data_IF_788131788946
#
_entry.id   IF_788131788946
#
_cell.length_a   1.000
_cell.length_b   1.000
_cell.length_c   1.000
_cell.angle_alpha   90.00
_cell.angle_beta   90.00
_cell.angle_gamma   90.00
#
_symmetry.space_group_name_H-M   'P 1'
#
loop_
_entity.id
_entity.type
_entity.pdbx_description
1 polymer ?
#
# COMPACT_ATOMS: atom_id res chain seq x y z
N UNK A 1 16.09 -0.95 -18.96
CA UNK A 1 15.07 -2.13 -19.56
C UNK A 1 15.00 -3.10 -17.96
N UNK A 2 13.82 -3.31 -17.63
CA UNK A 2 13.83 -4.52 -16.40
C UNK A 2 14.02 -6.03 -17.16
N UNK A 3 14.59 -6.97 -15.98
CA UNK A 3 14.82 -7.98 -16.75
C UNK A 3 13.73 -9.00 -15.78
N UNK A 4 12.88 -9.38 -16.62
CA UNK A 4 11.97 -10.17 -16.23
C UNK A 4 12.84 -11.91 -15.22
N UNK A 5 12.02 -12.43 -14.39
CA UNK A 5 12.61 -13.48 -14.15
C UNK A 5 12.08 -14.55 -15.22
N UNK A 6 13.57 -15.09 -15.02
CA UNK A 6 13.74 -16.60 -15.60
C UNK A 6 13.84 -17.69 -14.89
N UNK A 7 13.82 -18.70 -15.10
CA UNK A 7 14.47 -19.81 -14.75
C UNK A 7 13.07 -20.67 -13.87
N UNK A 8 12.05 -20.47 -14.41
CA UNK A 8 10.49 -20.55 -14.14
C UNK A 8 9.97 -21.85 -14.33
N UNK A 9 10.75 -22.58 -15.20
CA UNK A 9 10.44 -23.91 -15.63
C UNK A 9 9.46 -23.69 -17.00
N UNK A 10 9.24 -24.41 -18.01
CA UNK A 10 8.67 -24.70 -19.08
C UNK A 10 9.36 -24.15 -20.22
N UNK A 11 9.09 -24.57 -21.55
CA UNK A 11 10.01 -24.22 -22.58
C UNK A 11 10.85 -23.03 -23.14
N UNK A 12 10.14 -21.95 -22.88
CA UNK A 12 10.60 -21.19 -22.76
C UNK A 12 11.40 -20.30 -21.29
N UNK A 13 11.25 -21.16 -20.07
CA UNK A 13 12.17 -20.59 -18.87
C UNK A 13 11.55 -19.59 -18.18
N UNK A 14 9.90 -19.47 -18.65
CA UNK A 14 9.05 -18.19 -18.36
C UNK A 14 7.88 -18.51 -17.41
N UNK A 15 7.28 -19.68 -17.38
CA UNK A 15 6.67 -20.35 -16.76
C UNK A 15 6.42 -21.60 -17.40
N UNK A 16 5.60 -22.47 -16.50
CA UNK A 16 5.18 -23.86 -16.71
C UNK A 16 4.33 -24.45 -17.44
N UNK A 17 3.28 -23.15 -17.08
CA UNK A 17 2.39 -23.22 -18.04
C UNK A 17 2.05 -22.04 -19.17
N UNK A 18 1.33 -22.52 -20.46
CA UNK A 18 1.41 -21.73 -21.61
C UNK A 18 -0.37 -21.47 -21.81
N UNK A 19 -0.90 -20.46 -22.58
CA UNK A 19 -2.35 -20.24 -22.84
C UNK A 19 -2.45 -20.97 -23.42
N UNK A 20 -1.41 -20.18 -24.94
CA UNK A 20 -2.30 -21.37 -26.20
C UNK A 20 -1.89 -22.64 -25.94
N UNK A 21 -1.27 -23.51 -24.91
CA UNK A 21 -1.31 -24.67 -24.58
C UNK A 21 -2.92 -25.07 -23.70
N UNK A 22 -3.59 -24.35 -23.41
CA UNK A 22 -4.60 -24.40 -22.44
C UNK A 22 -5.72 -24.23 -22.71
N UNK A 23 -6.98 -24.83 -21.85
CA UNK A 23 -8.35 -24.35 -22.60
C UNK A 23 -8.84 -22.69 -21.36
N UNK A 24 -9.39 -22.10 -22.72
CA UNK A 24 -9.88 -20.91 -21.84
C UNK A 24 -10.82 -20.96 -21.50
N UNK A 25 -11.08 -19.95 -20.78
CA UNK A 25 -12.70 -19.76 -19.84
C UNK A 25 -13.20 -18.46 -20.39
N UNK A 26 -12.95 -18.24 -21.24
CA UNK A 26 -13.76 -17.46 -22.10
C UNK A 26 -13.06 -16.64 -23.43
N UNK A 27 -13.51 -16.33 -24.40
CA UNK A 27 -12.77 -16.01 -25.75
C UNK A 27 -12.30 -16.35 -26.69
N UNK A 28 -11.37 -15.91 -26.98
CA UNK A 28 -9.90 -16.82 -27.96
C UNK A 28 -8.65 -16.50 -27.66
N UNK A 29 -7.94 -16.58 -28.80
CA UNK A 29 -6.21 -15.71 -28.79
C UNK A 29 -6.42 -14.59 -29.25
N UNK A 30 -6.75 -14.20 -29.21
CA UNK A 30 -7.14 -12.31 -29.30
C UNK A 30 -7.54 -11.57 -28.12
N UNK A 31 -9.04 -12.23 -27.74
CA UNK A 31 -9.56 -11.40 -26.53
C UNK A 31 -9.88 -12.39 -25.34
N UNK A 32 -8.97 -13.04 -25.07
CA UNK A 32 -9.07 -14.40 -23.90
C UNK A 32 -9.22 -14.23 -22.90
N UNK A 33 -9.49 -14.73 -22.15
CA UNK A 33 -9.21 -15.21 -20.77
C UNK A 33 -9.08 -16.96 -20.14
N UNK A 34 -8.06 -16.86 -18.92
CA UNK A 34 -8.39 -18.58 -18.31
C UNK A 34 -8.34 -17.81 -16.84
N UNK A 35 -9.09 -18.73 -16.32
CA UNK A 35 -8.80 -18.54 -14.95
C UNK A 35 -8.02 -20.05 -14.46
N UNK A 36 -6.83 -18.94 -13.53
CA UNK A 36 -5.59 -19.87 -12.43
C UNK A 36 -5.88 -19.75 -11.28
N UNK A 37 -6.11 -20.97 -10.73
CA UNK A 37 -5.72 -21.25 -9.28
C UNK A 37 -4.54 -20.86 -8.99
N UNK A 38 -4.64 -20.24 -7.89
CA UNK A 38 -3.22 -19.91 -7.12
C UNK A 38 -2.53 -20.07 -5.61
N UNK A 39 -3.56 -20.87 -5.11
CA UNK A 39 -3.72 -21.20 -4.18
C UNK A 39 -2.35 -22.62 -3.67
N UNK A 40 -1.73 -22.71 -4.95
CA UNK A 40 -0.06 -23.72 -4.69
C UNK A 40 0.34 -22.70 -3.76
N UNK A 41 1.06 -21.32 -4.50
CA UNK A 41 1.90 -20.01 -4.33
C UNK A 41 1.17 -19.72 -2.71
N UNK A 42 0.03 -19.26 -2.66
CA UNK A 42 -0.94 -18.56 -1.86
C UNK A 42 -2.74 -19.54 -1.00
N UNK A 43 -1.50 -19.79 0.29
CA UNK A 43 -2.62 -21.20 0.30
C UNK A 43 -4.12 -20.82 1.12
N UNK A 44 -3.91 -19.26 1.67
CA UNK A 44 -4.99 -18.55 1.51
C UNK A 44 -6.16 -17.49 1.13
N UNK A 45 -4.88 -17.39 -0.39
CA UNK A 45 -5.73 -16.74 -1.40
C UNK A 45 -4.75 -15.19 -0.69
N UNK A 46 -5.19 -14.36 -2.07
CA UNK A 46 -4.69 -13.13 -1.83
C UNK A 46 -5.60 -11.70 -1.59
N UNK A 47 -5.70 -10.88 -0.49
CA UNK A 47 -6.69 -9.80 -0.09
C UNK A 47 -6.03 -8.61 -1.01
N UNK A 48 -6.88 -8.65 -2.40
CA UNK A 48 -7.24 -7.34 -2.89
C UNK A 48 -8.42 -6.44 -2.35
N UNK A 49 -7.68 -5.15 -1.95
CA UNK A 49 -8.47 -4.49 -1.80
C UNK A 49 -9.47 -5.09 -0.94
N UNK A 50 -9.31 -5.68 0.13
CA UNK A 50 -10.41 -5.87 1.41
C UNK A 50 -10.96 -7.67 0.97
N UNK A 51 -11.27 -7.72 -0.36
CA UNK A 51 -11.55 -9.24 -0.58
C UNK A 51 -10.60 -10.06 -0.88
N UNK A 52 -10.72 -11.51 -0.65
CA UNK A 52 -9.79 -12.27 -0.51
C UNK A 52 -10.18 -13.20 -1.97
N UNK A 53 -9.32 -13.32 -2.82
CA UNK A 53 -9.15 -14.43 -3.54
C UNK A 53 -8.13 -15.55 -3.83
N UNK A 54 -8.62 -16.56 -4.26
CA UNK A 54 -8.06 -18.04 -4.50
C UNK A 54 -7.74 -18.08 -5.80
N UNK A 55 -8.27 -17.25 -6.67
CA UNK A 55 -8.04 -17.64 -7.94
C UNK A 55 -7.72 -16.51 -8.91
N UNK A 56 -7.52 -15.79 -10.31
CA UNK A 56 -7.14 -14.96 -10.81
C UNK A 56 -7.53 -15.28 -12.22
N UNK A 57 -8.09 -14.19 -13.36
CA UNK A 57 -8.35 -14.53 -14.78
C UNK A 57 -7.02 -13.86 -15.04
N UNK A 58 -6.41 -14.49 -15.70
CA UNK A 58 -5.12 -14.56 -16.87
C UNK A 58 -5.72 -13.87 -18.37
N UNK A 59 -5.88 -12.31 -18.69
CA UNK A 59 -5.93 -12.17 -19.90
C UNK A 59 -5.13 -11.92 -21.26
N UNK A 60 -5.25 -12.04 -22.22
CA UNK A 60 -4.84 -11.85 -23.43
C UNK A 60 -4.18 -10.24 -23.39
N UNK A 61 -5.16 -9.40 -23.48
CA UNK A 61 -4.78 -7.96 -23.29
C UNK A 61 -3.73 -7.46 -21.78
N UNK A 62 -3.22 -8.23 -21.63
CA UNK A 62 -2.11 -7.77 -20.52
C UNK A 62 -3.07 -7.19 -18.83
N UNK A 63 -4.28 -7.81 -18.78
CA UNK A 63 -5.29 -7.47 -17.41
C UNK A 63 -4.88 -8.76 -17.02
N UNK A 64 -4.91 -8.47 -15.31
CA UNK A 64 -5.53 -9.64 -14.48
C UNK A 64 -6.85 -9.10 -14.13
N UNK A 65 -7.73 -9.99 -13.76
CA UNK A 65 -9.12 -9.67 -13.10
C UNK A 65 -9.62 -10.67 -12.06
N UNK A 66 -10.26 -10.53 -11.15
CA UNK A 66 -10.68 -11.07 -10.09
C UNK A 66 -11.98 -11.69 -9.67
N UNK A 67 -13.05 -11.14 -10.11
CA UNK A 67 -14.01 -11.83 -10.40
C UNK A 67 -14.61 -12.45 -11.26
N UNK A 68 -14.60 -11.94 -12.47
CA UNK A 68 -14.84 -12.46 -13.88
C UNK A 68 -13.73 -12.40 -15.30
N UNK A 69 -13.91 -13.18 -16.23
CA UNK A 69 -13.50 -13.15 -17.34
C UNK A 69 -13.62 -12.01 -18.12
N UNK A 70 -12.83 -11.37 -19.04
CA UNK A 70 -12.54 -10.39 -19.96
C UNK A 70 -12.48 -10.70 -21.16
N UNK A 71 -13.60 -10.09 -22.19
CA UNK A 71 -13.23 -10.17 -23.29
C UNK A 71 -13.12 -8.88 -24.06
N UNK A 72 -13.39 -7.82 -23.25
CA UNK A 72 -12.73 -6.41 -24.26
C UNK A 72 -11.32 -6.25 -24.89
N UNK A 73 -11.66 -5.51 -25.84
CA UNK A 73 -10.16 -5.52 -26.68
C UNK A 73 -9.37 -3.94 -26.49
N UNK A 74 -11.16 -2.88 -26.26
CA UNK A 74 -10.50 -1.45 -26.26
C UNK A 74 -10.04 -1.06 -24.34
N UNK A 75 -8.76 -0.60 -24.15
CA UNK A 75 -8.52 -0.36 -23.24
C UNK A 75 -9.06 1.16 -22.42
N UNK A 76 -9.77 1.35 -21.41
CA UNK A 76 -10.26 2.35 -20.93
C UNK A 76 -9.81 2.81 -19.58
N UNK A 77 -9.72 3.99 -19.46
CA UNK A 77 -8.85 4.58 -18.25
C UNK A 77 -8.78 3.44 -17.17
N UNK A 78 -8.03 2.88 -16.35
CA UNK A 78 -7.94 2.02 -14.89
C UNK A 78 -9.19 2.52 -14.37
N UNK A 79 -8.92 3.73 -13.84
CA UNK A 79 -10.00 4.20 -12.90
C UNK A 79 -11.40 4.15 -13.25
N UNK A 80 -11.81 3.74 -14.53
CA UNK A 80 -13.36 3.76 -14.91
C UNK A 80 -13.50 2.48 -14.78
N UNK A 81 -12.61 0.94 -14.66
CA UNK A 81 -13.17 -0.87 -15.08
C UNK A 81 -14.02 -0.78 -13.60
N UNK A 82 -14.90 -1.46 -13.77
CA UNK A 82 -15.79 -1.97 -13.09
C UNK A 82 -15.67 -3.32 -12.15
N UNK A 83 -14.40 -3.82 -12.27
CA UNK A 83 -14.40 -4.95 -12.00
C UNK A 83 -12.83 -4.82 -11.39
N UNK A 84 -12.29 -5.65 -9.89
CA UNK A 84 -11.29 -5.43 -9.49
C UNK A 84 -10.00 -5.69 -10.74
N UNK A 85 -9.14 -5.25 -10.68
CA UNK A 85 -8.19 -5.67 -11.84
C UNK A 85 -6.57 -4.69 -11.92
N UNK A 86 -5.72 -5.76 -12.32
CA UNK A 86 -4.39 -5.46 -12.19
C UNK A 86 -4.21 -5.14 -14.08
N UNK A 87 -3.58 -3.80 -14.41
CA UNK A 87 -3.22 -3.53 -16.09
C UNK A 87 -2.12 -3.77 -15.95
N UNK A 88 -1.55 -4.74 -16.31
CA UNK A 88 -0.03 -4.77 -16.07
C UNK A 88 0.92 -4.07 -17.63
N UNK A 89 -0.27 -4.47 -18.82
CA UNK A 89 -0.36 -3.81 -20.17
C UNK A 89 -1.46 -4.05 -20.48
N UNK A 90 -2.48 -3.34 -20.40
CA UNK A 90 -4.14 -3.14 -21.01
C UNK A 90 -3.79 -2.46 -22.47
N UNK A 91 -3.56 -3.35 -23.51
CA UNK A 91 -3.81 -3.33 -24.87
C UNK A 91 -4.36 -4.35 -25.54
N UNK A 92 -5.04 -4.18 -26.59
CA UNK A 92 -5.38 -4.90 -28.04
C UNK A 92 -4.40 -6.22 -28.32
N UNK A 93 -3.99 -7.05 -27.33
CA UNK A 93 -2.99 -8.10 -27.77
C UNK A 93 -3.14 -9.00 -28.63
N UNK A 94 -2.95 -9.64 -29.71
CA UNK A 94 -3.14 -11.27 -30.18
C UNK A 94 -2.10 -12.34 -30.79
N UNK A 95 -2.29 -13.15 -29.63
CA UNK A 95 -1.08 -14.30 -29.72
C UNK A 95 -1.73 -15.46 -30.73
N UNK A 96 -2.67 -14.88 -31.84
CA UNK A 96 -2.60 -16.53 -32.81
C UNK A 96 -1.93 -16.80 -33.73
N UNK A 97 -0.76 -15.94 -33.72
CA UNK A 97 0.66 -16.44 -34.75
C UNK A 97 1.39 -17.11 -33.61
N UNK A 98 1.18 -17.26 -32.52
CA UNK A 98 2.03 -18.01 -31.70
C UNK A 98 1.88 -19.43 -31.71
N UNK A 99 2.77 -20.07 -30.76
CA UNK A 99 2.53 -21.11 -30.91
C UNK A 99 2.45 -21.78 -28.99
N UNK A 100 2.18 -22.85 -28.44
CA UNK A 100 1.95 -23.57 -27.23
C UNK A 100 3.81 -23.58 -26.12
N UNK A 101 4.61 -24.12 -27.45
CA UNK A 101 6.20 -23.87 -26.73
C UNK A 101 7.04 -22.64 -27.22
N UNK A 102 6.47 -21.98 -27.92
CA UNK A 102 6.75 -20.49 -28.72
C UNK A 102 6.96 -19.09 -28.22
N UNK A 103 7.40 -18.22 -28.81
CA UNK A 103 6.64 -16.46 -28.70
C UNK A 103 6.00 -16.38 -29.05
N UNK A 104 5.53 -15.23 -28.86
CA UNK A 104 3.87 -14.51 -28.67
C UNK A 104 2.67 -15.37 -28.46
N UNK A 105 3.14 -15.61 -26.78
CA UNK A 105 1.90 -16.07 -26.38
C UNK A 105 2.76 -16.30 -24.54
N UNK A 106 1.75 -16.52 -23.68
CA UNK A 106 1.39 -15.80 -22.38
C UNK A 106 1.79 -17.38 -21.49
N UNK A 107 2.74 -17.29 -20.26
CA UNK A 107 3.03 -18.09 -19.75
C UNK A 107 3.25 -17.65 -18.44
N UNK A 108 3.10 -18.63 -17.29
CA UNK A 108 2.82 -18.36 -15.96
C UNK A 108 3.70 -19.62 -14.75
N UNK A 109 3.48 -19.27 -13.62
CA UNK A 109 4.31 -20.08 -13.23
C UNK A 109 3.68 -20.06 -11.78
N UNK A 110 3.58 -20.98 -10.96
CA UNK A 110 3.11 -21.00 -9.23
C UNK A 110 4.00 -22.04 -8.85
N UNK A 111 4.63 -21.40 -8.05
CA UNK A 111 5.75 -21.67 -7.12
C UNK A 111 5.51 -21.91 -5.48
N UNK A 112 5.34 -22.82 -4.75
CA UNK A 112 4.66 -23.15 -3.79
C UNK A 112 5.77 -22.59 -3.05
N UNK A 113 7.10 -23.13 -3.60
CA UNK A 113 8.24 -22.99 -1.97
C UNK A 113 8.68 -21.32 -1.82
N UNK A 114 8.82 -21.20 -3.12
CA UNK A 114 9.15 -19.32 -2.57
C UNK A 114 7.61 -18.64 -2.46
N UNK A 115 6.38 -19.41 -2.75
CA UNK A 115 5.18 -18.24 -2.61
C UNK A 115 5.00 -17.25 -3.56
N UNK A 116 5.50 -17.58 -4.80
CA UNK A 116 5.39 -16.96 -6.16
C UNK A 116 4.14 -17.32 -7.05
N UNK A 117 3.32 -16.10 -7.82
CA UNK A 117 2.88 -16.16 -9.05
C UNK A 117 3.67 -15.48 -10.00
N UNK A 118 4.32 -16.12 -11.49
CA UNK A 118 4.71 -15.12 -12.08
C UNK A 118 3.84 -15.41 -12.90
N UNK A 119 3.70 -14.11 -14.29
CA UNK A 119 2.66 -14.51 -15.10
C UNK A 119 3.51 -13.28 -16.60
N UNK A 120 3.96 -13.78 -17.49
CA UNK A 120 4.98 -13.54 -18.46
C UNK A 120 3.92 -13.41 -19.87
N UNK A 121 3.99 -12.16 -20.83
CA UNK A 121 3.50 -11.72 -22.07
C UNK A 121 4.99 -12.06 -22.38
N UNK A 122 5.49 -12.82 -23.29
CA UNK A 122 6.42 -12.95 -24.23
C UNK A 122 6.24 -12.89 -25.44
N UNK A 123 7.13 -11.97 -26.18
CA UNK A 123 7.02 -11.12 -27.52
C UNK A 123 6.03 -11.12 -27.69
N UNK A 124 4.57 -10.66 -27.29
CA UNK A 124 3.49 -10.26 -27.60
C UNK A 124 3.31 -9.69 -28.75
N UNK A 125 2.21 -9.56 -29.51
CA UNK A 125 2.44 -8.30 -30.85
C UNK A 125 0.84 -7.29 -30.17
N UNK A 126 0.77 -6.50 -30.94
CA UNK A 126 -0.74 -6.08 -31.09
C UNK A 126 -1.67 -6.61 -32.21
N UNK A 127 -3.08 -6.86 -31.77
CA UNK A 127 -4.14 -7.16 -33.51
C UNK A 127 -3.86 -6.50 -34.57
N UNK A 128 -3.03 -4.99 -34.11
CA UNK A 128 -2.77 -4.34 -35.35
C UNK A 128 -1.88 -3.26 -35.22
N UNK A 129 -1.13 -2.70 -36.12
CA UNK A 129 -0.38 -1.12 -36.13
C UNK A 129 1.19 -1.77 -35.43
N UNK A 130 0.64 -2.52 -34.92
CA UNK A 130 2.69 -3.16 -33.95
C UNK A 130 3.67 -4.09 -35.30
N UNK A 131 3.48 -4.20 -36.29
CA UNK A 131 4.15 -4.54 -37.28
C UNK A 131 5.24 -5.56 -37.45
N UNK A 132 6.50 -5.57 -36.80
CA UNK A 132 7.83 -6.38 -36.29
C UNK A 132 8.04 -6.22 -35.02
N UNK A 133 6.90 -4.73 -33.99
CA UNK A 133 7.05 -4.62 -32.74
C UNK A 133 6.64 -5.67 -31.79
N UNK A 134 7.33 -6.09 -30.70
CA UNK A 134 7.04 -7.08 -29.84
C UNK A 134 7.02 -6.54 -28.18
N UNK A 135 5.98 -6.74 -27.24
CA UNK A 135 6.16 -6.10 -25.94
C UNK A 135 6.48 -8.07 -25.37
N UNK A 136 7.54 -7.29 -24.00
CA UNK A 136 7.54 -8.49 -23.36
C UNK A 136 7.83 -7.64 -21.98
N UNK A 137 6.80 -8.21 -21.14
CA UNK A 137 6.47 -7.90 -19.56
C UNK A 137 5.98 -8.65 -18.96
N UNK A 138 6.10 -9.00 -17.43
CA UNK A 138 5.57 -9.69 -16.23
C UNK A 138 4.97 -9.44 -15.33
N UNK A 139 4.31 -9.88 -14.76
CA UNK A 139 3.88 -9.84 -13.27
C UNK A 139 4.38 -10.49 -12.19
N UNK A 140 5.04 -10.41 -11.18
CA UNK A 140 4.69 -11.17 -10.20
C UNK A 140 3.62 -10.92 -9.19
N UNK A 141 3.53 -11.28 -8.23
CA UNK A 141 2.62 -11.31 -6.77
C UNK A 141 3.50 -12.30 -6.15
N UNK A 142 4.03 -11.87 -5.40
CA UNK A 142 5.26 -12.58 -4.37
C UNK A 142 4.44 -12.65 -3.03
N UNK A 143 3.64 -13.60 -2.55
CA UNK A 143 3.12 -13.91 -1.02
C UNK A 143 3.85 -13.45 0.11
N UNK A 144 2.90 -13.18 0.96
CA UNK A 144 3.68 -12.40 2.61
C UNK A 144 2.36 -12.80 3.54
N UNK A 145 2.64 -13.49 4.65
CA UNK A 145 1.90 -13.78 5.56
C UNK A 145 0.56 -13.11 5.82
N UNK A 146 -0.35 -13.56 5.71
CA UNK A 146 -1.66 -13.40 6.31
C UNK A 146 -2.68 -12.68 4.98
N UNK A 147 -2.02 -13.49 3.63
CA UNK A 147 -2.56 -12.50 2.75
C UNK A 147 -2.84 -11.48 1.88
N UNK A 148 -1.29 -10.79 2.55
CA UNK A 148 -0.51 -10.10 1.80
C UNK A 148 0.22 -10.53 0.30
N UNK A 149 0.33 -9.02 -0.13
CA UNK A 149 1.30 -9.67 -1.45
C UNK A 149 1.86 -8.19 -1.91
N UNK A 150 3.35 -8.38 -2.12
CA UNK A 150 3.83 -7.65 -3.52
C UNK A 150 3.74 -7.68 -4.95
N UNK A 151 2.85 -6.57 -5.79
CA UNK A 151 3.07 -6.46 -6.97
C UNK A 151 4.22 -6.26 -7.72
N UNK A 152 5.18 -6.98 -8.51
CA UNK A 152 6.06 -6.38 -9.94
C UNK A 152 5.44 -6.59 -10.80
N UNK A 153 5.54 -5.15 -11.40
CA UNK A 153 5.42 -5.21 -12.73
C UNK A 153 6.70 -5.09 -13.38
N UNK A 154 7.07 -6.01 -14.21
CA UNK A 154 8.49 -5.77 -15.12
C UNK A 154 8.28 -5.74 -16.38
N UNK A 155 8.78 -4.75 -17.24
CA UNK A 155 8.84 -4.79 -18.42
C UNK A 155 10.18 -4.42 -19.16
N UNK A 156 10.10 -5.70 -19.57
CA UNK A 156 11.65 -5.74 -20.04
C UNK A 156 11.95 -5.17 -21.35
N UNK A 157 10.92 -4.94 -22.46
CA UNK A 157 10.36 -4.62 -23.52
C UNK A 157 9.17 -4.45 -24.29
N UNK A 158 8.95 -2.71 -24.10
CA UNK A 158 7.65 -2.20 -25.08
C UNK A 158 7.89 -1.61 -26.27
N UNK A 159 7.34 -1.76 -27.20
CA UNK A 159 8.37 -1.21 -28.67
C UNK A 159 6.27 -1.27 -29.15
N UNK A 160 5.52 -0.83 -28.98
CA UNK A 160 4.28 -0.56 -29.68
C UNK A 160 3.28 -0.23 -28.20
N UNK A 161 2.53 0.56 -28.47
CA UNK A 161 1.65 1.25 -27.27
C UNK A 161 0.37 1.11 -27.77
N UNK A 162 -0.26 0.73 -29.02
CA UNK A 162 -1.72 0.92 -29.21
C UNK A 162 -1.78 -0.31 -29.99
N UNK A 163 -2.94 -1.42 -29.68
CA UNK A 163 -2.75 -2.88 -30.24
C UNK A 163 -4.21 -2.20 -31.44
N UNK A 164 -4.65 -1.58 -31.54
CA UNK A 164 -5.82 -1.36 -32.23
C UNK A 164 -6.45 0.09 -32.40
N UNK A 165 -6.93 -0.19 -31.01
CA UNK A 165 -7.78 0.61 -30.24
C UNK A 165 -7.70 1.20 -28.54
N UNK A 166 -7.11 3.05 -29.01
CA UNK A 166 -6.47 3.34 -27.63
C UNK A 166 -5.11 3.05 -27.00
N UNK A 167 -4.56 3.83 -26.59
CA UNK A 167 -3.40 3.75 -25.61
C UNK A 167 -3.03 2.87 -24.42
N UNK A 168 -1.79 1.95 -24.49
CA UNK A 168 -2.41 1.00 -23.41
C UNK A 168 -2.54 1.56 -22.02
N UNK A 169 -2.94 0.86 -21.10
CA UNK A 169 -3.43 1.58 -19.85
C UNK A 169 -2.23 0.66 -18.20
N UNK A 170 -2.14 1.46 -17.97
CA UNK A 170 -1.40 0.39 -16.54
C UNK A 170 -1.72 1.34 -15.38
N UNK A 171 -1.85 -0.06 -14.69
CA UNK A 171 -2.60 0.69 -13.24
C UNK A 171 -2.99 -0.51 -12.57
N UNK A 172 -4.04 -0.59 -11.82
CA UNK A 172 -4.95 -1.88 -10.87
C UNK A 172 -6.13 -0.25 -10.15
N UNK A 173 -7.36 -0.88 -10.24
CA UNK A 173 -8.66 -0.49 -9.78
C UNK A 173 -9.31 -2.10 -8.57
N UNK A 174 -9.98 -1.24 -7.58
CA UNK A 174 -11.20 -2.30 -6.87
C UNK A 174 -12.34 -2.36 -7.46
N UNK A 175 -12.35 -1.45 -9.15
CA UNK A 175 -13.36 -1.86 -9.95
C UNK A 175 -14.54 -0.38 -9.54
N UNK A 176 -14.13 0.12 -8.16
CA UNK A 176 -14.74 1.29 -7.41
C UNK A 176 -14.27 2.40 -8.03
N UNK A 177 -14.13 3.08 -6.24
CA UNK A 177 -13.19 4.19 -6.40
C UNK A 177 -11.58 4.22 -6.26
N UNK A 178 -11.33 3.07 -5.99
CA UNK A 178 -9.79 2.83 -5.47
C UNK A 178 -8.94 2.53 -6.33
N UNK A 179 -8.02 3.44 -7.28
CA UNK A 179 -7.55 3.09 -8.20
C UNK A 179 -5.87 3.87 -8.07
N UNK A 180 -5.29 3.22 -9.17
CA UNK A 180 -3.87 3.92 -8.86
C UNK A 180 -3.37 3.32 -10.71
N UNK A 181 -3.20 4.87 -10.79
CA UNK A 181 -2.78 4.86 -12.47
C UNK A 181 -1.36 4.79 -12.34
N UNK A 182 -0.29 3.90 -13.00
CA UNK A 182 1.26 4.07 -13.12
C UNK A 182 1.35 5.45 -14.18
N UNK A 183 2.51 6.28 -13.66
CA UNK A 183 2.80 7.44 -14.46
C UNK A 183 3.56 7.40 -15.82
N UNK A 184 2.17 7.39 -16.45
CA UNK A 184 2.89 7.23 -17.87
C UNK A 184 1.98 6.56 -19.05
N UNK A 185 0.34 5.85 -18.53
CA UNK A 185 -0.10 5.45 -18.27
C UNK A 185 -1.23 6.07 -19.51
N UNK A 186 -1.73 5.57 -20.43
CA UNK A 186 -2.24 5.80 -21.39
C UNK A 186 -2.08 6.92 -22.37
N UNK A 187 -0.44 7.42 -22.25
CA UNK A 187 0.33 8.23 -23.19
C UNK A 187 1.23 7.28 -24.03
N UNK A 188 1.55 7.39 -24.88
CA UNK A 188 2.29 7.05 -26.04
C UNK A 188 3.65 6.76 -25.83
N UNK A 189 4.12 8.06 -25.05
CA UNK A 189 5.83 8.55 -24.60
C UNK A 189 5.54 8.04 -23.16
N UNK A 190 4.79 7.98 -22.95
CA UNK A 190 4.82 7.32 -21.36
C UNK A 190 4.80 5.72 -21.52
N UNK A 191 4.39 5.43 -22.07
CA UNK A 191 4.34 3.94 -22.16
C UNK A 191 5.40 3.18 -23.14
N UNK A 192 5.23 3.68 -24.03
CA UNK A 192 6.59 3.19 -24.72
C UNK A 192 8.34 3.43 -23.59
N UNK A 193 8.19 4.24 -22.59
CA UNK A 193 9.17 5.00 -21.76
C UNK A 193 9.37 3.67 -20.87
N UNK A 194 7.97 2.77 -20.58
CA UNK A 194 8.18 1.70 -19.28
C UNK A 194 9.80 0.81 -19.33
N UNK A 195 10.17 0.31 -20.14
CA UNK A 195 11.24 -0.38 -19.93
C UNK A 195 12.68 0.72 -19.33
N UNK A 196 12.36 1.71 -19.81
CA UNK A 196 13.65 2.29 -19.00
C UNK A 196 13.25 3.46 -18.22
N UNK A 197 11.96 3.99 -17.57
CA UNK A 197 11.48 4.62 -16.52
C UNK A 197 12.29 4.31 -15.15
N UNK A 198 12.42 5.62 -14.31
CA UNK A 198 12.44 4.90 -13.31
C UNK A 198 10.93 5.29 -12.56
N UNK A 199 10.12 4.21 -12.75
CA UNK A 199 8.69 3.59 -11.98
C UNK A 199 8.36 3.72 -10.89
N UNK A 200 9.21 3.21 -10.02
CA UNK A 200 9.32 3.65 -8.74
C UNK A 200 10.42 3.71 -8.02
N UNK A 201 10.21 4.76 -7.19
CA UNK A 201 11.63 5.11 -6.86
C UNK A 201 12.64 4.06 -5.54
N UNK A 202 13.65 3.81 -5.82
CA UNK A 202 14.38 2.25 -5.48
C UNK A 202 14.64 1.74 -6.18
N UNK A 203 13.40 0.89 -6.77
CA UNK A 203 13.35 0.08 -7.62
C UNK A 203 14.29 0.55 -9.35
N UNK A 204 14.72 -0.86 -10.09
CA UNK A 204 15.38 -0.96 -11.31
C UNK A 204 14.69 -0.29 -12.41
N UNK A 205 15.18 0.37 -13.26
CA UNK A 205 14.66 1.21 -14.50
C UNK A 205 13.79 -0.16 -15.43
N UNK A 206 12.37 -0.07 -15.09
CA UNK A 206 11.67 -0.60 -16.16
C UNK A 206 10.71 -2.12 -14.97
N UNK A 207 11.17 -1.27 -13.69
CA UNK A 207 10.26 -2.16 -12.39
C UNK A 207 9.80 -1.54 -11.87
N UNK A 208 8.10 -1.22 -11.76
CA UNK A 208 7.53 -0.86 -11.04
C UNK A 208 7.20 -2.15 -9.69
N UNK A 209 6.72 -1.47 -8.23
CA UNK A 209 7.10 -2.48 -7.38
C UNK A 209 5.93 -2.05 -6.58
N UNK A 210 4.61 -2.60 -5.89
CA UNK A 210 4.37 -2.49 -4.70
C UNK A 210 3.99 -3.50 -3.81
N UNK A 211 3.75 -3.62 -2.51
CA UNK A 211 2.95 -3.76 -1.45
C UNK A 211 1.68 -4.00 -1.09
N UNK A 212 0.84 -4.86 -1.02
CA UNK A 212 -0.50 -5.05 -1.03
C UNK A 212 -0.95 -5.28 0.96
N UNK A 213 -1.24 -4.64 1.52
CA UNK A 213 -0.99 -4.98 2.68
C UNK A 213 -2.80 -4.93 3.69
N UNK A 214 -3.18 -5.86 4.09
CA UNK A 214 -4.18 -6.29 4.98
C UNK A 214 -4.47 -5.85 6.22
N UNK A 215 -4.46 -4.50 6.41
CA UNK A 215 -5.14 -3.53 7.53
C UNK A 215 -3.70 -3.73 8.86
N UNK A 216 -3.80 -3.29 10.15
CA UNK A 216 -3.68 -1.65 10.16
C UNK A 216 -2.21 -1.70 11.02
N UNK A 217 -1.27 -0.51 11.03
CA UNK A 217 0.01 -0.56 11.82
C UNK A 217 0.09 0.91 12.36
N UNK A 218 0.39 1.35 13.15
CA UNK A 218 0.85 2.75 13.87
C UNK A 218 1.71 3.75 13.23
N UNK A 219 1.27 4.28 12.36
CA UNK A 219 2.38 4.77 11.33
C UNK A 219 2.61 6.76 11.81
N UNK A 220 3.38 6.89 11.29
CA UNK A 220 3.89 8.42 10.65
C UNK A 220 3.84 8.67 8.95
N UNK A 221 3.39 9.79 8.58
CA UNK A 221 3.57 9.76 6.99
C UNK A 221 5.03 11.07 7.36
N UNK A 222 5.91 10.15 6.05
CA UNK A 222 6.76 10.86 5.74
C UNK A 222 7.24 12.12 5.69
N UNK A 223 8.10 12.81 6.11
CA UNK A 223 7.90 14.86 6.11
C UNK A 223 7.43 15.27 7.87
N UNK A 224 6.78 14.30 8.71
CA UNK A 224 6.23 14.22 9.74
C UNK A 224 7.73 14.33 10.99
N UNK A 225 7.56 15.36 11.53
CA UNK A 225 8.94 15.86 12.06
C UNK A 225 8.60 15.51 13.72
N UNK A 226 9.90 14.62 14.27
CA UNK A 226 9.15 13.91 16.04
C UNK A 226 10.60 14.90 16.79
N UNK A 227 10.10 15.44 17.61
CA UNK A 227 10.60 16.53 18.46
C UNK A 227 11.97 15.46 19.07
N UNK A 228 13.26 16.16 19.37
CA UNK A 228 14.58 15.62 19.58
C UNK A 228 15.06 16.78 20.97
N UNK A 229 15.73 16.15 21.52
CA UNK A 229 16.51 17.09 21.93
C UNK A 229 17.08 18.16 21.30
N UNK A 230 17.68 18.01 20.39
CA UNK A 230 18.47 18.92 19.14
C UNK A 230 17.69 19.30 18.27
N UNK A 231 15.82 19.40 18.60
CA UNK A 231 15.18 19.93 17.78
C UNK A 231 13.98 19.05 16.82
N UNK A 232 13.20 19.52 15.83
CA UNK A 232 12.53 18.95 15.33
C UNK A 232 13.11 18.01 14.45
N UNK A 233 12.86 16.48 14.23
CA UNK A 233 13.89 16.37 12.80
C UNK A 233 12.52 15.06 12.11
N UNK A 234 12.75 14.90 10.99
CA UNK A 234 11.59 14.54 10.00
C UNK A 234 11.86 12.66 10.42
N UNK A 235 10.78 11.95 10.79
CA UNK A 235 10.49 11.11 10.97
C UNK A 235 11.13 9.38 10.08
N UNK A 236 11.22 10.19 8.83
CA UNK A 236 12.36 8.89 7.88
C UNK A 236 13.55 9.07 7.95
N UNK A 237 14.09 10.22 8.89
CA UNK A 237 15.49 10.73 8.92
C UNK A 237 16.60 9.70 10.37
N UNK A 238 15.27 9.55 11.14
CA UNK A 238 15.64 8.70 13.06
C UNK A 238 15.98 7.23 12.68
N UNK A 239 17.22 6.78 13.90
CA UNK A 239 17.72 5.73 13.53
C UNK A 239 17.57 5.25 15.04
N UNK A 240 18.21 3.99 14.91
CA UNK A 240 18.34 3.22 16.12
C UNK A 240 19.42 4.09 17.25
N UNK A 241 19.15 4.14 18.52
CA UNK A 241 19.96 5.16 19.21
C UNK A 241 20.07 6.32 19.17
N UNK A 242 19.47 7.27 18.32
CA UNK A 242 18.27 8.76 18.46
C UNK A 242 17.44 8.78 19.47
N UNK A 243 17.94 10.21 20.23
CA UNK A 243 16.72 10.16 21.33
C UNK A 243 15.81 11.01 20.98
N UNK A 244 14.45 10.48 21.16
CA UNK A 244 13.60 11.58 20.94
C UNK A 244 12.81 11.70 22.35
N UNK A 245 12.27 12.76 22.18
CA UNK A 245 11.40 13.43 23.59
C UNK A 245 10.19 12.67 23.65
N UNK A 246 10.37 12.12 24.90
CA UNK A 246 9.00 11.67 25.51
C UNK A 246 8.01 12.50 26.71
N UNK A 247 6.84 12.68 26.41
CA UNK A 247 6.36 13.52 27.53
C UNK A 247 6.39 12.90 29.42
N UNK A 248 6.23 11.25 29.46
CA UNK A 248 6.29 10.51 29.95
C UNK A 248 7.37 9.93 30.94
N UNK A 249 8.86 10.18 29.68
CA UNK A 249 10.18 9.68 30.72
C UNK A 249 11.12 10.38 30.38
N UNK A 250 11.25 12.24 30.00
CA UNK A 250 12.20 12.58 29.40
C UNK A 250 12.41 11.88 27.71
N UNK A 251 13.71 12.41 27.29
CA UNK A 251 14.35 12.02 26.63
C UNK A 251 14.65 10.51 26.49
N UNK A 252 13.94 9.99 25.26
CA UNK A 252 14.16 8.15 25.06
C UNK A 252 14.72 7.98 24.57
N UNK A 253 16.04 6.95 24.07
CA UNK A 253 16.57 6.19 22.71
C UNK A 253 15.29 5.22 22.23
N UNK A 254 15.57 5.66 21.15
CA UNK A 254 14.64 4.88 19.37
C UNK A 254 16.06 2.97 19.73
N UNK A 255 14.59 2.14 20.10
CA UNK A 255 15.63 1.15 20.21
C UNK A 255 15.63 0.37 18.66
N UNK A 256 14.73 0.64 17.28
CA UNK A 256 14.46 0.91 16.17
C UNK A 256 13.62 1.92 15.37
N UNK A 257 13.55 2.42 14.46
CA UNK A 257 12.93 2.99 13.65
C UNK A 257 13.15 2.05 12.42
N UNK A 258 11.75 1.81 11.38
CA UNK A 258 11.51 1.73 9.95
C UNK A 258 10.12 1.68 9.57
N UNK A 259 10.04 1.94 7.91
CA UNK A 259 8.95 2.22 7.33
C UNK A 259 9.34 1.82 5.78
N UNK A 260 7.92 1.99 5.39
CA UNK A 260 7.88 1.45 4.42
C UNK A 260 7.24 2.27 3.31
N UNK A 261 7.30 2.12 2.01
CA UNK A 261 6.68 3.01 1.09
C UNK A 261 5.42 2.22 0.11
N UNK A 262 4.04 2.19 0.47
CA UNK A 262 2.95 1.40 -0.25
C UNK A 262 1.68 2.51 -0.71
N UNK A 263 1.27 1.97 -2.20
CA UNK A 263 -0.32 2.61 -2.58
C UNK A 263 -0.80 1.83 -1.05
N UNK A 264 -1.57 2.99 -0.24
CA UNK A 264 -2.51 3.01 0.89
C UNK A 264 -4.09 3.66 -0.08
N UNK A 265 -4.74 2.60 0.81
CA UNK A 265 -6.37 3.10 0.06
C UNK A 265 -7.22 2.54 1.09
N UNK A 266 -8.62 3.00 1.09
CA UNK A 266 -9.59 2.61 1.99
C UNK A 266 -9.81 3.23 3.17
N UNK A 267 -9.36 2.71 4.34
CA UNK A 267 -9.01 2.74 5.50
C UNK A 267 -7.21 2.23 5.90
N UNK A 268 -6.90 2.55 5.16
CA UNK A 268 -5.74 2.84 5.27
C UNK A 268 -4.94 4.20 5.21
N UNK A 269 -6.05 5.00 4.42
CA UNK A 269 -5.51 6.64 3.66
C UNK A 269 -5.24 7.24 5.24
N UNK A 270 -4.04 8.18 4.84
CA UNK A 270 -3.74 9.09 5.81
C UNK A 270 -4.93 9.73 6.89
N UNK A 271 -4.97 9.79 7.93
CA UNK A 271 -5.54 10.84 8.74
C UNK A 271 -4.86 12.07 8.63
N UNK A 272 -5.10 13.58 7.98
CA UNK A 272 -4.25 14.49 7.91
C UNK A 272 -4.76 15.40 9.07
N UNK A 273 -3.75 15.88 9.80
CA UNK A 273 -4.34 16.41 11.46
C UNK A 273 -3.28 18.37 10.43
N UNK A 274 -4.71 19.33 10.68
CA UNK A 274 -3.99 20.72 10.38
C UNK A 274 -3.76 20.95 11.48
N UNK A 275 -2.81 22.80 11.63
CA UNK A 275 -2.07 23.00 12.09
C UNK A 275 -2.87 23.65 13.48
N UNK A 276 -2.86 23.41 14.57
CA UNK A 276 -2.99 24.01 16.05
C UNK A 276 -4.68 22.58 16.52
N UNK A 277 -4.49 21.66 15.87
CA UNK A 277 -5.82 20.68 16.20
C UNK A 277 -5.41 20.55 17.31
N UNK A 278 -4.42 19.94 17.70
CA UNK A 278 -3.93 18.96 19.28
C UNK A 278 -2.73 20.01 19.54
N UNK A 279 -2.62 21.11 19.34
CA UNK A 279 -1.13 21.46 19.74
C UNK A 279 0.33 21.46 19.29
N UNK A 280 0.07 20.37 17.54
CA UNK A 280 0.69 20.32 16.71
C UNK A 280 0.68 22.08 15.94
N UNK A 281 2.04 22.52 15.74
CA UNK A 281 2.30 23.82 14.99
C UNK A 281 2.63 23.87 13.24
N UNK A 282 2.60 22.57 12.80
CA UNK A 282 2.38 22.03 11.26
C UNK A 282 1.33 21.20 11.20
N UNK A 283 1.06 20.95 10.01
CA UNK A 283 0.12 19.94 9.38
C UNK A 283 1.00 18.50 9.65
N UNK A 284 0.54 17.37 10.12
CA UNK A 284 1.40 15.99 9.96
C UNK A 284 -0.04 15.07 9.22
N UNK A 285 0.27 14.03 9.27
CA UNK A 285 -0.54 13.07 8.40
C UNK A 285 -0.05 11.30 9.32
N UNK A 286 -0.91 11.12 9.91
CA UNK A 286 -0.81 9.64 10.46
C UNK A 286 -1.71 8.53 9.92
N UNK A 287 -1.11 7.15 10.58
CA UNK A 287 -2.29 5.99 9.96
C UNK A 287 -3.18 6.48 10.67
N UNK A 288 -5.40 5.66 10.12
CA UNK A 288 -5.82 5.90 10.77
C UNK A 288 -6.21 5.18 12.29
N UNK A 289 -5.48 4.33 12.69
CA UNK A 289 -5.37 3.59 13.98
C UNK A 289 -4.04 4.39 14.62
N UNK A 290 -3.65 5.60 14.70
CA UNK A 290 -2.71 6.38 15.06
C UNK A 290 -2.88 6.72 16.37
N UNK A 291 -2.89 6.36 17.58
CA UNK A 291 -3.01 7.21 18.48
C UNK A 291 -2.76 8.74 18.71
N UNK A 292 -3.59 8.94 19.04
CA UNK A 292 -3.41 11.00 19.62
C UNK A 292 -4.16 10.95 21.28
N UNK A 293 -2.76 11.85 21.68
CA UNK A 293 -3.85 11.77 23.72
C UNK A 293 -3.83 13.13 23.02
N UNK A 294 -5.44 13.25 24.19
CA UNK A 294 -6.23 13.92 24.03
C UNK A 294 -5.80 14.35 25.74
N UNK A 295 -6.06 15.59 25.82
CA UNK A 295 -5.52 16.26 27.66
C UNK A 295 -6.75 17.34 27.89
N UNK A 296 -7.60 16.79 27.69
CA UNK A 296 -9.04 18.09 27.72
C UNK A 296 -9.73 17.60 28.89
N UNK A 297 -9.99 18.74 30.08
CA UNK A 297 -10.57 18.47 31.17
C UNK A 297 -11.81 17.75 31.49
N UNK A 298 -12.65 17.77 29.87
CA UNK A 298 -13.47 16.96 30.00
C UNK A 298 -13.05 15.02 29.75
N UNK A 299 -12.10 15.27 29.67
CA UNK A 299 -11.68 13.55 29.92
C UNK A 299 -11.83 12.88 30.91
N UNK A 300 -11.55 13.66 32.24
CA UNK A 300 -11.79 13.50 33.24
C UNK A 300 -13.27 12.84 33.70
N UNK A 301 -13.90 14.20 33.05
CA UNK A 301 -15.19 13.88 33.41
C UNK A 301 -16.02 12.73 32.74
N UNK A 302 -15.48 12.42 31.69
CA UNK A 302 -16.44 11.36 30.66
C UNK A 302 -15.90 9.90 31.05
N UNK A 303 -14.01 10.39 31.33
CA UNK A 303 -13.71 8.63 30.97
C UNK A 303 -12.88 8.00 32.68
N UNK A 304 -13.36 9.21 33.46
CA UNK A 304 -12.87 8.91 35.04
C UNK A 304 -10.27 9.51 34.56
N UNK A 305 -10.24 9.67 33.60
CA UNK A 305 -8.56 9.65 33.41
C UNK A 305 -8.58 11.17 32.69
N UNK A 306 -7.30 12.15 33.06
CA UNK A 306 -7.41 13.14 32.87
C UNK A 306 -6.80 13.42 30.80
N UNK A 307 -5.89 12.29 30.99
CA UNK A 307 -5.69 11.88 29.39
C UNK A 307 -6.00 10.72 28.81
N UNK A 308 -6.31 10.90 27.62
CA UNK A 308 -6.95 9.57 27.74
C UNK A 308 -6.46 9.50 25.55
N UNK A 309 -5.96 8.50 25.17
CA UNK A 309 -5.52 8.03 23.47
C UNK A 309 -6.58 7.88 22.66
N UNK A 310 -7.31 8.53 21.70
CA UNK A 310 -8.15 8.12 20.55
C UNK A 310 -7.43 7.89 19.18
N UNK A 311 -7.93 7.07 18.30
CA UNK A 311 -7.50 6.55 17.48
C UNK A 311 -7.73 7.55 16.20
N UNK A 312 -6.73 8.44 14.99
CA UNK A 312 -7.14 9.50 14.56
C UNK A 312 -8.49 9.11 13.51
N UNK A 313 -8.27 8.12 13.39
CA UNK A 313 -10.47 7.72 12.50
C UNK A 313 -11.45 8.41 13.38
N UNK A 314 -11.15 8.00 14.44
CA UNK A 314 -12.05 8.25 15.38
C UNK A 314 -12.44 9.55 15.84
N UNK A 315 -11.63 10.72 15.36
CA UNK A 315 -11.74 11.94 15.17
C UNK A 315 -11.83 12.83 14.07
N UNK A 316 -12.37 12.31 12.89
CA UNK A 316 -12.84 12.52 11.73
C UNK A 316 -13.82 13.93 11.70
N UNK A 317 -14.50 13.93 12.53
CA UNK A 317 -15.95 14.59 13.51
C UNK A 317 -15.53 16.40 13.85
N UNK A 318 -13.81 16.16 14.23
CA UNK A 318 -13.27 17.36 14.58
C UNK A 318 -12.75 18.23 13.29
N UNK A 319 -13.19 19.92 13.34
CA UNK A 319 -12.79 20.51 12.11
C UNK A 319 -11.22 20.53 12.03
N UNK A 320 -10.71 20.30 10.96
CA UNK A 320 -8.85 20.42 10.82
C UNK A 320 -8.34 19.08 11.02
N UNK A 321 -9.17 17.65 11.22
CA UNK A 321 -9.01 16.02 11.23
C UNK A 321 -9.63 15.61 10.11
N UNK A 322 -8.80 15.37 8.90
CA UNK A 322 -10.21 14.69 7.75
C UNK A 322 -8.69 13.63 7.29
N UNK A 323 -9.20 12.34 6.78
CA UNK A 323 -8.81 11.14 6.05
C UNK A 323 -9.00 11.74 4.22
N UNK A 324 -7.63 11.34 3.72
CA UNK A 324 -7.52 11.05 2.87
C UNK A 324 -8.45 9.92 2.00
N UNK A 325 -8.65 10.60 0.72
CA UNK A 325 -10.01 9.95 0.23
C UNK A 325 -9.76 8.94 -1.23
N UNK A 326 -8.28 9.51 -1.83
CA UNK A 326 -7.74 8.67 -2.90
C UNK A 326 -6.86 7.65 -2.63
N UNK A 327 -6.56 6.56 -3.15
CA UNK A 327 -5.39 5.62 -3.32
C UNK A 327 -4.19 6.55 -3.49
N UNK A 328 -3.41 6.23 -2.92
CA UNK A 328 -1.70 7.10 -3.15
C UNK A 328 -0.66 6.90 -2.57
N UNK A 329 0.27 6.97 -3.24
CA UNK A 329 1.92 6.25 -2.40
C UNK A 329 2.08 7.24 -1.22
N UNK A 330 2.29 6.27 -0.69
CA UNK A 330 2.58 7.12 0.96
C UNK A 330 3.63 6.10 1.50
N UNK A 331 4.96 7.00 2.42
CA UNK A 331 5.69 6.25 3.00
C UNK A 331 4.74 6.70 4.50
N UNK A 332 5.25 5.33 5.22
CA UNK A 332 4.65 5.04 6.52
C UNK A 332 6.24 4.59 7.37
N UNK A 333 5.99 5.18 8.64
CA UNK A 333 7.18 5.12 9.62
C UNK A 333 6.71 4.71 10.92
N UNK A 334 7.73 4.42 12.22
CA UNK A 334 7.40 3.42 12.99
C UNK A 334 8.56 3.49 14.00
N UNK A 335 8.26 3.97 15.15
CA UNK A 335 9.25 4.00 16.57
C UNK A 335 9.39 3.23 17.04
N UNK A 336 9.87 2.58 17.44
CA UNK A 336 10.08 1.79 18.68
C UNK A 336 10.69 1.88 20.09
N UNK A 337 10.31 2.31 21.12
CA UNK A 337 11.09 2.67 22.31
C UNK A 337 11.40 1.17 22.95
N UNK A 338 11.92 1.68 24.39
CA UNK A 338 11.72 0.44 25.08
C UNK A 338 10.21 -0.16 25.82
N UNK A 339 9.50 0.73 25.94
CA UNK A 339 8.44 0.82 26.61
C UNK A 339 7.27 1.33 25.37
N UNK A 340 6.06 2.02 25.50
CA UNK A 340 4.81 2.59 24.91
C UNK A 340 5.33 3.60 25.80
N UNK A 341 5.56 5.02 24.26
CA UNK A 341 5.80 6.09 25.15
C UNK A 341 4.95 7.45 24.68
N UNK A 342 4.41 8.45 25.02
CA UNK A 342 3.79 9.69 24.26
C UNK A 342 5.17 10.35 23.79
N UNK A 343 4.61 10.14 22.62
CA UNK A 343 5.76 11.07 21.73
C UNK A 343 5.52 12.64 21.48
N UNK A 344 6.19 13.07 20.83
CA UNK A 344 6.25 14.59 20.13
C UNK A 344 5.95 14.09 18.59
N UNK A 345 4.54 15.06 17.84
CA UNK A 345 4.99 14.83 16.66
C UNK A 345 4.43 16.30 16.19
N UNK A 346 5.33 16.54 15.11
CA UNK A 346 5.11 18.33 15.02
C UNK A 346 4.58 19.58 16.53
N UNK A 347 4.60 18.44 17.74
CA UNK A 347 4.12 19.50 18.72
C UNK A 347 2.72 18.90 19.53
N UNK A 348 2.52 17.91 19.13
CA UNK A 348 0.97 17.21 18.98
C UNK A 348 1.82 16.00 20.21
N UNK A 349 1.06 15.49 20.92
CA UNK A 349 1.17 13.99 21.70
C UNK A 349 0.85 13.33 20.86
N UNK A 350 1.49 12.09 21.12
CA UNK A 350 1.30 10.95 20.28
C UNK A 350 1.78 9.75 20.14
N UNK A 351 1.18 8.35 20.02
CA UNK A 351 2.10 7.29 20.70
C UNK A 351 3.66 6.67 19.95
N UNK A 352 4.36 5.92 20.66
CA UNK A 352 4.63 5.46 20.07
C UNK A 352 4.48 3.80 19.57
N UNK A 353 5.01 3.07 18.94
CA UNK A 353 5.12 1.78 18.61
C UNK A 353 4.95 0.79 20.02
N UNK A 354 3.82 0.13 19.63
CA UNK A 354 3.77 -1.08 21.20
C UNK A 354 3.75 -2.01 20.41
N UNK A 355 5.04 -3.03 20.07
CA UNK A 355 5.20 -3.96 19.56
C UNK A 355 4.23 -5.50 20.14
N UNK A 356 2.92 -5.30 20.31
CA UNK A 356 1.80 -6.14 20.63
C UNK A 356 2.07 -7.35 19.40
N UNK A 357 1.67 -8.45 19.47
CA UNK A 357 1.63 -9.67 18.15
C UNK A 357 0.97 -9.13 16.97
N UNK A 358 -0.31 -8.40 17.17
CA UNK A 358 -0.87 -7.76 16.00
C UNK A 358 0.02 -6.79 15.39
N UNK A 359 0.69 -5.76 16.11
CA UNK A 359 1.52 -4.99 15.45
C UNK A 359 2.38 -4.83 14.59
N UNK A 360 2.92 -6.47 15.43
CA UNK A 360 4.22 -7.24 14.56
C UNK A 360 3.59 -7.41 13.42
N UNK A 361 2.99 -8.30 13.25
CA UNK A 361 1.83 -9.08 11.83
C UNK A 361 1.77 -7.95 10.87
N UNK A 362 1.42 -6.82 11.52
CA UNK A 362 1.18 -5.65 10.48
C UNK A 362 2.19 -4.97 10.11
N UNK A 363 3.03 -5.02 10.25
CA UNK A 363 4.67 -4.39 9.78
C UNK A 363 4.31 -4.76 8.20
N UNK A 364 5.37 -3.88 7.28
CA UNK A 364 5.79 -4.62 6.34
C UNK A 364 6.75 -5.70 6.21
N UNK A 365 6.75 -6.75 5.84
CA UNK A 365 7.63 -7.69 5.35
C UNK A 365 8.72 -7.21 6.04
N UNK A 366 9.75 -6.75 5.01
CA UNK A 366 11.02 -5.83 5.18
C UNK A 366 11.26 -5.06 6.48
N UNK A 367 10.26 -4.38 7.00
CA UNK A 367 10.17 -3.81 8.11
C UNK A 367 9.94 -4.58 9.43
N UNK A 368 9.25 -5.66 9.12
CA UNK A 368 9.22 -6.58 10.47
C UNK A 368 10.54 -7.73 10.20
N UNK A 369 10.65 -8.08 9.38
CA UNK A 369 12.44 -8.71 9.29
C UNK A 369 13.42 -8.18 9.69
N UNK A 370 13.50 -6.86 9.18
CA UNK A 370 14.71 -5.70 9.98
C UNK A 370 14.77 -5.85 11.61
N UNK A 371 13.07 -5.95 12.03
CA UNK A 371 12.74 -5.86 13.52
C UNK A 371 13.13 -7.06 14.03
N UNK A 372 13.10 -8.37 13.44
CA UNK A 372 13.23 -9.29 14.03
C UNK A 372 14.74 -9.94 14.01
N UNK A 373 15.33 -9.29 13.28
CA UNK A 373 17.01 -9.70 13.23
C UNK A 373 17.12 -8.82 14.30
N UNK A 374 16.96 -7.69 14.56
CA UNK A 374 17.29 -6.88 15.62
C UNK A 374 16.78 -7.48 17.46
N UNK A 375 16.22 -7.83 17.32
CA UNK A 375 15.15 -8.30 18.95
C UNK A 375 14.66 -9.85 18.71
N UNK A 376 14.75 -10.38 19.82
CA UNK A 376 14.44 -11.75 19.88
C UNK A 376 12.77 -11.54 20.28
N UNK A 377 11.90 -12.80 19.86
CA UNK A 377 10.57 -12.88 19.98
C UNK A 377 9.88 -12.25 21.78
N UNK A 378 11.14 -12.82 22.40
CA UNK A 378 11.00 -12.62 23.89
C UNK A 378 11.05 -10.97 23.69
N UNK A 379 12.35 -10.90 23.99
CA UNK A 379 12.47 -9.12 23.97
C UNK A 379 10.92 -8.14 23.40
N UNK A 380 10.70 -8.75 22.75
CA UNK A 380 9.66 -7.94 21.79
C UNK A 380 8.25 -8.05 22.81
N UNK A 381 7.89 -9.00 22.87
CA UNK A 381 6.75 -9.32 24.35
C UNK A 381 7.20 -8.97 25.38
N UNK A 382 8.12 -8.91 25.98
CA UNK A 382 8.52 -7.90 27.04
C UNK A 382 8.65 -6.59 26.99
N UNK A 383 8.43 -5.80 25.89
CA UNK A 383 8.17 -4.63 25.60
C UNK A 383 6.51 -4.29 25.43
N UNK A 384 5.94 -5.13 24.81
CA UNK A 384 4.58 -5.72 24.44
C UNK A 384 3.34 -5.82 25.98
N UNK A 385 4.31 -6.31 26.82
CA UNK A 385 3.74 -6.68 28.01
C UNK A 385 3.85 -5.33 29.21
N UNK A 386 4.36 -4.37 28.74
CA UNK A 386 4.51 -3.18 29.46
C UNK A 386 2.46 -2.18 29.46
N UNK A 387 2.44 -1.91 30.43
CA UNK A 387 1.50 -1.01 30.24
C UNK A 387 1.59 0.03 29.33
N UNK A 388 0.14 0.33 28.51
CA UNK A 388 0.04 1.51 27.40
C UNK A 388 0.23 2.90 28.40
N UNK A 389 1.03 4.26 28.03
CA UNK A 389 1.23 4.77 28.50
C UNK A 389 -0.62 5.63 28.44
N UNK A 390 -1.11 5.30 28.12
CA UNK A 390 -2.83 6.06 28.75
C UNK A 390 -3.88 5.30 28.52
N UNK A 391 -5.15 5.24 28.36
CA UNK A 391 -5.79 4.71 28.44
C UNK A 391 -6.69 4.95 27.46
N UNK A 392 -6.89 4.01 26.43
CA UNK A 392 -7.09 3.79 24.69
C UNK A 392 -9.04 3.74 24.64
N UNK A 393 -9.57 4.95 24.40
CA UNK A 393 -10.87 5.26 23.79
C UNK A 393 -11.28 4.19 22.93
N UNK A 394 -12.64 3.88 22.65
CA UNK A 394 -13.12 3.16 21.96
C UNK A 394 -13.68 4.10 21.03
N UNK A 395 -14.00 4.17 19.73
CA UNK A 395 -15.03 4.70 18.97
C UNK A 395 -16.01 5.76 19.07
N UNK A 396 -16.81 4.84 20.11
CA UNK A 396 -17.95 5.83 20.61
C UNK A 396 -17.78 6.79 21.77
N UNK A 397 -16.62 6.34 22.33
CA UNK A 397 -16.43 7.26 23.39
C UNK A 397 -15.36 8.64 22.75
N UNK A 398 -14.64 7.75 21.42
CA UNK A 398 -13.70 9.45 21.17
C UNK A 398 -15.17 10.33 20.23
N UNK A 399 -16.04 9.61 19.41
CA UNK A 399 -16.86 10.15 19.00
C UNK A 399 -17.94 11.54 20.00
N UNK A 400 -18.41 10.49 21.27
CA UNK A 400 -18.66 11.39 22.17
C UNK A 400 -17.92 12.57 22.68
N UNK A 401 -16.77 12.70 22.77
CA UNK A 401 -15.97 13.85 22.95
C UNK A 401 -15.67 14.59 22.00
N UNK A 402 -15.87 13.85 21.20
CA UNK A 402 -15.76 15.35 19.58
C UNK A 402 -16.75 15.92 19.68
N UNK A 403 -18.23 15.44 19.34
CA UNK A 403 -19.66 15.82 19.85
C UNK A 403 -19.18 16.97 21.40
N UNK A 404 -18.85 17.13 21.97
CA UNK A 404 -18.92 18.31 22.57
C UNK A 404 -18.22 18.95 22.82
N UNK A 405 -16.94 19.07 21.82
CA UNK A 405 -16.07 19.95 21.45
C UNK A 405 -16.86 20.79 20.50
N UNK A 406 -17.56 20.24 19.48
CA UNK A 406 -18.34 21.41 18.83
C UNK A 406 -19.15 22.01 19.77
N UNK A 407 -19.95 22.07 20.52
CA UNK A 407 -20.71 22.98 21.84
C UNK A 407 -19.90 24.01 22.07
N UNK A 408 -19.19 23.53 22.86
CA UNK A 408 -17.87 24.37 23.68
C UNK A 408 -17.61 25.67 22.33
N UNK A 409 -17.41 25.35 21.06
CA UNK A 409 -17.39 26.67 20.30
C UNK A 409 -18.44 27.70 20.07
N UNK A 410 -19.89 27.19 20.20
CA UNK A 410 -20.55 28.19 20.52
C UNK A 410 -20.73 28.92 22.05
N UNK A 411 -19.98 28.98 23.16
CA UNK A 411 -20.26 29.32 24.05
C UNK A 411 -18.98 29.90 24.38
N UNK A 412 -17.90 30.02 23.69
CA UNK A 412 -16.78 31.27 24.41
C UNK A 412 -17.26 32.71 23.55
N UNK A 413 -17.25 33.54 24.80
CA UNK A 413 -17.15 35.12 24.92
C UNK A 413 -16.41 35.50 24.42
N UNK A 414 -16.69 36.76 23.36
CA UNK A 414 -15.36 37.46 23.32
C UNK A 414 -15.49 38.12 23.82
N UNK A 415 -14.23 37.95 24.55
CA UNK A 415 -13.42 38.33 25.73
C UNK A 415 -11.82 39.42 24.85
N UNK A 416 -12.30 40.55 24.23
CA UNK A 416 -11.36 41.33 24.11
C UNK A 416 -10.97 41.96 25.09
N UNK A 417 -9.73 41.93 25.81
CA UNK A 417 -9.71 42.79 26.68
C UNK A 417 -8.57 43.96 25.76
N UNK A 418 -9.81 45.07 25.88
CA UNK A 418 -9.02 46.56 26.01
C UNK A 418 -8.00 46.62 26.73
N UNK A 419 -6.74 46.95 26.30
CA UNK A 419 -5.97 48.04 26.59
C UNK A 419 -6.21 49.09 27.63
N UNK A 420 -6.25 49.49 28.56
CA UNK A 420 -6.06 50.87 29.61
C UNK A 420 -4.74 50.98 30.06
#
# INVERSE_FOLDING_TARGET
MGTINTGLGGPQGVGENSFIGSTLTAGNLDDGSIRVDITGAFPEGINYFGTNYTSIYINTNGLITFNAPVTTYAPTNIATFNQPAIAVFWSDVDIRAGTATGTNNIYWDIDPDSGRVTITWLNVRGYSGSGNNRNTFQLVLDHSENGNFRIDMIYQQVQWANGGSGIAQVGMTDGGTNDFVVPGSGTTTGVLGLPNGNLDPGQPPGVWSTPFWNGQVVCFVAGTRIATPKGLVPVEALRAGDLVLTRNAGAQPLLWSGGERAIVWGQRLPVWIEPFVFGNTARFAVSPNHLILLTDPLCEVLFGEAEVFAAAQDLLTLPGVWQERKARAVSYHHLLLDGHHVILAEGASTESLMPGPMALQSLPAGSREALMASFSSTDLHAIALRQTACRVLKAHEAQLWCALQGDRRIVAPNILVRAA
#
